data_IF_517039274527
#
_entry.id   IF_517039274527
#
_cell.length_a   1.000
_cell.length_b   1.000
_cell.length_c   1.000
_cell.angle_alpha   90.00
_cell.angle_beta   90.00
_cell.angle_gamma   90.00
#
_symmetry.space_group_name_H-M   'P 1'
#
loop_
_entity.id
_entity.type
_entity.pdbx_description
1 polymer ?
#
# COMPACT_ATOMS: atom_id res chain seq x y z
N UNK A 1 12.69 66.74 3.90
CA UNK A 1 11.38 66.86 5.11
C UNK A 1 11.35 65.30 5.53
N UNK A 2 12.19 64.62 6.61
CA UNK A 2 11.90 64.48 7.71
C UNK A 2 11.03 63.68 8.49
N UNK A 3 11.47 62.12 8.55
CA UNK A 3 12.71 62.35 9.70
C UNK A 3 11.88 61.15 10.87
N UNK A 4 12.07 60.28 11.35
CA UNK A 4 11.59 59.52 12.15
C UNK A 4 11.80 58.27 13.29
N UNK A 5 13.06 57.28 13.10
CA UNK A 5 13.72 56.23 13.64
C UNK A 5 13.96 56.57 15.27
N UNK A 6 13.45 55.44 16.37
CA UNK A 6 13.18 55.44 17.25
C UNK A 6 13.84 54.12 17.92
N UNK A 7 14.83 53.91 18.21
CA UNK A 7 15.49 52.74 19.02
C UNK A 7 15.64 53.01 20.66
N UNK A 8 15.23 52.07 21.19
CA UNK A 8 15.68 51.96 22.41
C UNK A 8 16.29 50.72 23.23
N UNK A 9 17.61 50.91 23.33
CA UNK A 9 18.68 50.08 24.43
C UNK A 9 18.91 51.08 25.63
N UNK A 10 19.19 50.07 26.57
CA UNK A 10 20.10 50.26 27.96
C UNK A 10 19.68 49.33 29.64
N UNK A 11 20.72 48.46 29.68
CA UNK A 11 22.07 48.20 30.56
C UNK A 11 21.09 48.45 32.11
N UNK A 12 21.08 47.23 32.97
CA UNK A 12 22.24 46.23 33.68
C UNK A 12 22.04 47.01 34.45
N UNK A 13 22.36 46.02 36.12
CA UNK A 13 23.02 46.17 37.17
C UNK A 13 22.72 45.11 38.26
N UNK A 14 24.24 44.17 38.60
CA UNK A 14 24.42 43.24 39.52
C UNK A 14 24.98 43.98 40.62
N UNK A 15 24.51 43.03 41.53
CA UNK A 15 25.64 42.92 42.76
C UNK A 15 24.92 42.19 44.01
N UNK A 16 25.50 41.28 44.48
CA UNK A 16 25.36 40.30 45.51
C UNK A 16 25.90 41.16 47.00
N UNK A 17 24.25 40.34 47.79
CA UNK A 17 25.26 40.26 49.07
C UNK A 17 24.80 38.40 49.39
N UNK A 18 25.81 38.26 50.70
CA UNK A 18 26.24 37.49 51.55
C UNK A 18 25.52 37.24 52.62
N UNK A 19 24.53 36.47 53.10
CA UNK A 19 24.89 36.07 54.81
C UNK A 19 24.48 34.58 55.03
N UNK A 20 25.78 33.92 55.39
CA UNK A 20 25.06 32.79 56.34
C UNK A 20 24.78 33.02 57.62
N UNK A 21 24.21 31.85 58.05
CA UNK A 21 24.10 30.72 59.31
C UNK A 21 23.76 30.06 59.83
N UNK A 22 24.27 29.07 60.06
CA UNK A 22 24.03 27.34 60.78
C UNK A 22 23.58 26.45 60.34
N UNK A 23 24.08 25.54 60.37
CA UNK A 23 23.89 24.02 61.09
C UNK A 23 23.01 23.54 61.60
N UNK A 24 22.01 22.85 61.95
CA UNK A 24 21.51 22.33 63.07
C UNK A 24 21.40 20.55 63.33
N UNK A 25 21.88 19.96 64.09
CA UNK A 25 22.06 18.50 63.57
C UNK A 25 20.72 17.98 64.54
N UNK A 26 19.60 16.74 64.01
CA UNK A 26 18.90 16.26 64.77
C UNK A 26 17.65 15.43 63.97
N UNK A 27 18.09 14.15 64.60
CA UNK A 27 16.85 13.22 64.55
C UNK A 27 15.91 12.67 63.91
N UNK A 28 16.42 11.47 63.04
CA UNK A 28 15.79 10.23 63.33
C UNK A 28 14.11 10.39 62.07
N UNK A 29 14.14 10.03 61.05
CA UNK A 29 12.75 9.31 60.32
C UNK A 29 12.79 8.49 59.96
N UNK A 30 12.42 7.04 60.30
CA UNK A 30 11.95 6.09 60.22
C UNK A 30 10.56 5.91 59.76
N UNK A 31 10.00 5.93 58.61
CA UNK A 31 8.52 4.94 58.36
C UNK A 31 8.24 5.37 56.71
N UNK A 32 8.47 4.23 56.11
CA UNK A 32 7.13 3.33 55.39
C UNK A 32 6.71 4.63 53.84
N UNK A 33 7.18 4.47 52.66
CA UNK A 33 6.33 4.69 51.52
C UNK A 33 6.59 3.28 50.81
N UNK A 34 6.52 2.39 50.66
CA UNK A 34 5.24 1.68 50.03
C UNK A 34 5.52 1.28 48.01
N UNK A 35 6.06 0.24 47.94
CA UNK A 35 6.11 -0.55 46.86
C UNK A 35 4.83 0.51 45.61
N UNK A 36 5.62 0.30 44.69
CA UNK A 36 5.22 0.25 43.78
C UNK A 36 6.29 0.38 42.36
N UNK A 37 6.16 -1.06 41.78
CA UNK A 37 7.38 -1.51 40.81
C UNK A 37 6.69 -2.51 40.25
N UNK A 38 5.22 -2.89 39.48
CA UNK A 38 5.35 -4.41 38.97
C UNK A 38 3.88 -4.32 38.12
N UNK A 39 3.86 -3.16 37.11
CA UNK A 39 3.32 -3.31 35.98
C UNK A 39 3.96 -2.58 34.86
N UNK A 40 4.30 -3.44 34.02
CA UNK A 40 4.90 -3.08 32.40
C UNK A 40 5.97 -3.79 31.49
N UNK A 41 5.82 -4.98 31.27
CA UNK A 41 6.18 -5.85 30.08
C UNK A 41 5.39 -6.53 30.01
N UNK A 42 4.09 -6.17 29.22
CA UNK A 42 2.98 -6.44 28.37
C UNK A 42 3.33 -5.55 27.04
N UNK A 43 3.84 -6.14 26.02
CA UNK A 43 4.05 -4.94 24.56
C UNK A 43 4.89 -5.19 24.09
N UNK A 44 4.56 -6.33 22.63
CA UNK A 44 5.64 -6.28 21.88
C UNK A 44 5.63 -8.09 21.11
N UNK A 45 4.28 -8.60 21.29
CA UNK A 45 4.17 -9.92 20.65
C UNK A 45 3.76 -9.31 19.04
N UNK A 46 4.84 -7.73 18.64
CA UNK A 46 4.57 -7.82 16.72
C UNK A 46 5.04 -9.30 16.21
N UNK A 47 4.08 -10.29 16.06
CA UNK A 47 4.82 -10.99 14.60
C UNK A 47 5.50 -10.52 14.39
N UNK A 48 6.78 -10.80 13.59
CA UNK A 48 7.33 -10.26 12.47
C UNK A 48 6.40 -10.43 10.88
N UNK A 49 6.20 -9.46 10.78
CA UNK A 49 5.20 -9.62 9.74
C UNK A 49 6.36 -9.39 8.75
N UNK A 50 7.02 -10.66 7.84
CA UNK A 50 7.98 -10.05 6.66
C UNK A 50 7.80 -9.67 5.89
N UNK A 51 8.03 -7.91 5.64
CA UNK A 51 7.69 -6.80 4.68
C UNK A 51 9.17 -7.07 3.93
N UNK A 52 8.65 -6.89 2.11
CA UNK A 52 9.99 -6.27 1.56
C UNK A 52 10.05 -5.44 1.08
N UNK A 53 10.59 -4.55 0.91
CA UNK A 53 10.16 -3.03 -0.13
C UNK A 53 11.97 -3.35 -0.75
N UNK A 54 11.88 -2.86 -2.11
CA UNK A 54 12.60 -2.14 -3.21
C UNK A 54 11.97 -0.76 -3.95
N UNK A 55 12.90 -0.91 -5.20
CA UNK A 55 13.00 0.38 -5.84
C UNK A 55 12.69 -0.11 -7.21
N UNK A 56 11.78 0.09 -7.98
CA UNK A 56 11.27 -0.43 -9.59
C UNK A 56 11.59 1.19 -10.28
N UNK A 57 11.94 1.11 -11.72
CA UNK A 57 12.10 2.63 -12.43
C UNK A 57 11.38 1.57 -13.48
N UNK A 58 10.11 2.42 -13.78
CA UNK A 58 9.08 2.36 -14.67
C UNK A 58 9.47 3.35 -16.11
N UNK A 59 9.35 2.71 -16.93
CA UNK A 59 9.51 3.45 -18.38
C UNK A 59 8.07 4.05 -18.50
N UNK A 60 8.10 5.35 -18.36
CA UNK A 60 6.55 6.27 -18.76
C UNK A 60 6.05 6.01 -20.10
N UNK A 61 4.93 6.30 -20.91
CA UNK A 61 4.48 6.55 -21.92
C UNK A 61 5.18 7.39 -23.00
N UNK A 62 5.99 8.28 -22.18
CA UNK A 62 6.49 9.82 -22.88
C UNK A 62 8.19 9.28 -22.83
N UNK A 63 8.96 7.87 -22.77
CA UNK A 63 10.38 8.01 -22.11
C UNK A 63 10.66 8.17 -21.39
N UNK A 64 9.90 8.89 -20.40
CA UNK A 64 10.89 9.23 -19.33
C UNK A 64 10.68 7.97 -18.44
N UNK A 65 11.96 8.19 -17.18
CA UNK A 65 11.80 7.17 -16.62
C UNK A 65 11.44 7.45 -15.07
N UNK A 66 10.86 6.52 -14.10
CA UNK A 66 10.23 7.15 -12.54
C UNK A 66 10.64 6.40 -11.99
N UNK A 67 11.03 6.46 -11.26
CA UNK A 67 11.85 5.36 -9.58
C UNK A 67 10.62 5.38 -8.49
N UNK A 68 10.01 4.30 -8.59
CA UNK A 68 8.88 4.00 -7.37
C UNK A 68 9.40 3.18 -6.30
N UNK A 69 9.13 3.01 -5.21
CA UNK A 69 9.31 2.65 -4.01
C UNK A 69 8.18 1.85 -3.75
N UNK A 70 8.20 0.25 -4.17
CA UNK A 70 7.23 -0.47 -3.84
C UNK A 70 7.21 -1.29 -2.53
N UNK A 71 6.71 -1.96 -1.88
CA UNK A 71 6.36 -2.85 -0.75
C UNK A 71 5.59 -3.69 -0.50
N UNK A 72 5.50 -4.95 0.21
CA UNK A 72 4.57 -5.76 0.51
C UNK A 72 4.87 -6.81 1.66
N UNK A 73 3.71 -6.67 2.04
CA UNK A 73 3.71 -7.40 3.57
C UNK A 73 2.85 -8.64 3.32
N UNK A 74 3.72 -10.07 3.43
CA UNK A 74 3.06 -11.39 3.15
C UNK A 74 2.09 -11.49 4.45
N UNK A 75 0.87 -11.83 4.52
CA UNK A 75 -0.15 -11.95 5.14
C UNK A 75 -1.22 -12.97 5.09
N UNK A 76 -1.83 -13.77 5.86
CA UNK A 76 -3.60 -14.62 5.67
C UNK A 76 -3.47 -16.46 5.67
N UNK A 77 -4.08 -16.73 5.78
CA UNK A 77 -4.58 -17.82 5.73
C UNK A 77 -3.61 -18.61 4.21
N UNK A 78 -2.84 -20.19 4.49
CA UNK A 78 -2.44 -20.44 3.65
C UNK A 78 -1.95 -21.89 3.75
N UNK A 79 -1.63 -22.72 2.92
CA UNK A 79 -1.40 -24.43 3.40
C UNK A 79 -0.38 -24.25 4.07
N UNK A 80 -0.07 -25.38 4.44
CA UNK A 80 1.02 -25.95 5.45
C UNK A 80 2.36 -26.03 3.99
N UNK A 81 3.43 -25.91 4.30
CA UNK A 81 4.42 -25.38 2.94
C UNK A 81 4.25 -24.39 2.40
N UNK A 82 3.35 -23.70 2.15
CA UNK A 82 3.12 -22.53 0.97
C UNK A 82 3.42 -21.31 1.70
N UNK A 83 3.99 -20.44 1.16
CA UNK A 83 4.28 -19.12 1.66
C UNK A 83 2.72 -18.37 1.91
N UNK A 84 2.24 -17.26 3.37
CA UNK A 84 0.82 -16.70 3.04
C UNK A 84 1.06 -15.51 1.29
N UNK A 85 -0.16 -15.53 0.79
CA UNK A 85 -0.92 -14.43 0.44
C UNK A 85 0.26 -13.38 0.10
N UNK A 86 0.26 -12.06 -0.83
CA UNK A 86 0.34 -10.80 -0.26
C UNK A 86 -0.70 -10.12 -0.13
N UNK A 87 -0.69 -10.06 1.57
CA UNK A 87 -1.78 -9.61 2.09
C UNK A 87 -1.63 -7.50 2.15
N UNK A 88 -0.85 -6.95 1.94
CA UNK A 88 -0.59 -5.70 2.25
C UNK A 88 0.13 -5.67 0.88
N UNK A 89 -0.28 -4.20 -0.20
CA UNK A 89 1.25 -3.42 -1.13
C UNK A 89 1.41 -2.09 -0.65
N UNK A 90 2.29 -1.76 -1.47
CA UNK A 90 2.04 -0.36 -1.24
C UNK A 90 3.11 0.43 -2.68
N UNK A 91 2.65 1.57 -3.06
CA UNK A 91 3.88 1.87 -3.77
C UNK A 91 4.23 3.69 -3.40
N UNK A 92 5.15 4.39 -3.53
CA UNK A 92 5.54 5.76 -2.91
C UNK A 92 6.49 6.36 -3.68
N UNK A 93 6.40 7.04 -4.86
CA UNK A 93 7.16 7.87 -5.55
C UNK A 93 7.05 9.45 -5.36
N UNK A 94 8.03 10.35 -6.36
CA UNK A 94 7.76 11.51 -6.49
C UNK A 94 7.19 12.12 -7.46
N UNK A 95 6.15 12.77 -7.88
CA UNK A 95 5.78 13.38 -8.81
C UNK A 95 6.63 13.93 -9.47
N UNK A 96 6.68 13.96 -11.04
CA UNK A 96 7.56 14.18 -12.16
C UNK A 96 7.66 15.40 -11.65
N UNK A 97 6.25 16.53 -12.02
CA UNK A 97 5.72 17.71 -12.21
C UNK A 97 5.44 18.60 -11.12
N UNK A 98 4.76 17.86 -9.93
CA UNK A 98 4.09 18.78 -9.11
C UNK A 98 5.16 18.53 -7.64
N UNK A 99 6.18 17.90 -7.88
CA UNK A 99 7.21 17.27 -6.94
C UNK A 99 6.16 16.95 -6.10
N UNK A 100 5.38 16.42 -5.77
CA UNK A 100 4.73 15.82 -4.65
C UNK A 100 5.27 14.42 -4.29
N UNK A 101 5.10 13.37 -3.13
CA UNK A 101 5.60 12.58 -2.44
C UNK A 101 3.91 11.97 -3.02
N UNK A 102 3.36 11.34 -3.20
CA UNK A 102 2.33 10.35 -4.01
C UNK A 102 2.61 8.56 -3.52
N UNK A 103 1.43 8.66 -2.64
CA UNK A 103 1.36 7.26 -2.01
C UNK A 103 0.01 6.64 -2.50
N UNK A 104 0.49 5.01 -2.70
CA UNK A 104 -0.77 4.15 -2.80
C UNK A 104 -0.39 3.11 -2.25
N UNK A 105 -2.00 2.84 -1.34
CA UNK A 105 -2.41 1.52 -0.45
C UNK A 105 -3.10 0.89 -1.39
N UNK A 106 -2.63 -0.43 -1.14
CA UNK A 106 -3.71 -1.97 -0.94
C UNK A 106 -3.78 -2.49 0.21
N UNK A 107 -4.85 -2.40 1.30
CA UNK A 107 -4.62 -2.89 2.57
C UNK A 107 -5.33 -4.68 2.64
N UNK A 108 -4.90 -5.15 3.42
CA UNK A 108 -5.81 -6.77 3.60
C UNK A 108 -7.32 -6.60 3.84
N UNK A 109 -7.51 -7.15 2.90
CA UNK A 109 -9.08 -7.19 3.36
C UNK A 109 -9.67 -8.66 4.23
N UNK A 110 -10.51 -8.59 5.24
CA UNK A 110 -10.51 -10.16 5.91
C UNK A 110 -11.41 -10.48 4.94
N UNK A 111 -12.67 -9.80 4.49
CA UNK A 111 -13.54 -10.57 3.47
C UNK A 111 -12.73 -11.66 2.05
N UNK A 112 -11.38 -11.11 1.83
CA UNK A 112 -10.54 -11.74 0.58
C UNK A 112 -10.08 -12.43 1.18
N UNK A 113 -9.24 -11.95 2.43
CA UNK A 113 -8.08 -12.75 3.01
C UNK A 113 -6.49 -12.59 2.81
N UNK A 114 -6.71 -11.27 1.61
CA UNK A 114 -5.29 -11.01 1.15
C UNK A 114 -6.02 -9.34 0.63
N UNK A 115 -4.42 -8.96 -0.16
CA UNK A 115 -4.45 -7.93 -1.10
C UNK A 115 -5.52 -7.98 -2.10
N UNK A 116 -6.16 -6.70 -2.34
CA UNK A 116 -7.32 -6.69 -3.53
C UNK A 116 -6.77 -7.14 -4.64
N UNK A 117 -5.28 -6.52 -4.67
CA UNK A 117 -4.88 -6.28 -6.14
C UNK A 117 -3.69 -6.56 -6.72
N UNK A 118 -3.51 -6.74 -7.68
CA UNK A 118 -2.02 -6.93 -8.56
C UNK A 118 -1.58 -6.01 -9.51
N UNK A 119 -0.89 -5.10 -9.10
CA UNK A 119 -0.33 -4.05 -10.03
C UNK A 119 0.21 -4.06 -11.45
N UNK A 120 -0.35 -3.99 -12.15
CA UNK A 120 -0.10 -3.65 -13.83
C UNK A 120 1.01 -2.23 -14.11
N UNK A 121 0.37 -1.16 -13.80
CA UNK A 121 0.72 -0.04 -14.42
C UNK A 121 1.22 1.16 -13.62
N UNK A 122 1.97 1.68 -13.61
CA UNK A 122 1.54 3.27 -12.76
C UNK A 122 2.21 4.12 -14.09
N UNK A 123 1.28 5.14 -14.36
CA UNK A 123 1.44 6.35 -15.61
C UNK A 123 1.11 7.61 -14.81
N UNK A 124 2.00 8.48 -15.29
CA UNK A 124 1.66 10.29 -15.11
C UNK A 124 1.53 11.02 -16.45
N UNK A 125 0.53 11.51 -15.92
CA UNK A 125 0.12 12.70 -17.26
C UNK A 125 -0.14 14.11 -16.22
N UNK A 126 0.44 15.58 -17.31
CA UNK A 126 0.42 16.35 -16.32
C UNK A 126 1.18 16.48 -14.86
N UNK A 127 -0.29 16.39 -13.95
CA UNK A 127 -0.14 16.80 -12.75
C UNK A 127 -1.13 15.54 -11.55
N UNK A 128 -1.76 14.67 -12.66
CA UNK A 128 -2.32 13.15 -12.23
C UNK A 128 -1.36 12.10 -12.73
N UNK A 129 -1.36 11.42 -11.45
CA UNK A 129 -1.26 10.08 -11.79
C UNK A 129 -1.88 8.64 -11.88
N UNK A 130 -2.01 7.39 -12.51
CA UNK A 130 -3.02 6.97 -13.04
C UNK A 130 -2.00 5.33 -12.43
N UNK A 131 -3.28 4.54 -11.76
CA UNK A 131 -2.52 2.71 -11.49
C UNK A 131 -3.69 2.06 -12.06
N UNK A 132 -3.24 1.21 -13.03
CA UNK A 132 -4.18 -0.31 -13.44
C UNK A 132 -3.55 -1.33 -12.34
N UNK A 133 -4.93 -1.79 -11.89
CA UNK A 133 -4.20 -3.20 -11.35
C UNK A 133 -5.55 -4.02 -11.66
N UNK A 134 -5.37 -5.47 -12.01
CA UNK A 134 -6.64 -6.19 -11.36
C UNK A 134 -6.39 -6.57 -10.31
N UNK A 135 -7.57 -7.03 -10.35
CA UNK A 135 -8.37 -8.12 -8.93
C UNK A 135 -7.52 -9.20 -8.88
N UNK A 136 -7.00 -9.47 -7.30
CA UNK A 136 -6.08 -10.59 -7.17
C UNK A 136 -7.02 -11.81 -6.93
N UNK A 137 -7.40 -12.62 -7.63
CA UNK A 137 -8.38 -13.81 -7.74
C UNK A 137 -9.42 -13.54 -7.69
N UNK A 138 -10.81 -14.54 -7.68
CA UNK A 138 -11.91 -14.38 -7.40
C UNK A 138 -12.87 -13.82 -6.38
N UNK A 139 -12.58 -13.59 -5.31
CA UNK A 139 -13.34 -12.77 -4.45
C UNK A 139 -13.02 -11.41 -4.59
N UNK A 140 -11.40 -11.49 -4.47
CA UNK A 140 -11.26 -9.27 -5.19
C UNK A 140 -12.26 -9.12 -6.49
N UNK A 141 -12.06 -10.01 -7.52
CA UNK A 141 -12.84 -9.75 -8.58
C UNK A 141 -14.65 -9.29 -8.24
N UNK A 142 -14.72 -10.50 -7.37
CA UNK A 142 -16.38 -10.23 -7.07
C UNK A 142 -16.42 -9.15 -6.10
N UNK A 143 -15.91 -9.09 -5.34
CA UNK A 143 -15.61 -7.63 -4.54
C UNK A 143 -15.70 -6.34 -5.45
N UNK A 144 -14.89 -5.95 -6.14
CA UNK A 144 -14.65 -5.04 -7.40
C UNK A 144 -15.87 -4.71 -8.09
N UNK A 145 -16.96 -5.69 -8.66
CA UNK A 145 -17.73 -5.42 -9.46
C UNK A 145 -17.45 -6.44 -10.69
N UNK A 146 -16.98 -6.97 -10.64
CA UNK A 146 -16.37 -8.15 -11.58
C UNK A 146 -15.96 -7.17 -13.01
N UNK A 147 -15.53 -6.67 -13.16
CA UNK A 147 -14.98 -5.30 -14.13
C UNK A 147 -14.38 -6.48 -15.54
N UNK A 148 -14.87 -6.06 -16.47
CA UNK A 148 -14.25 -6.47 -18.07
C UNK A 148 -14.24 -5.83 -19.12
N UNK A 149 -13.12 -5.13 -19.40
CA UNK A 149 -11.06 -6.03 -18.85
C UNK A 149 -11.64 -5.99 -17.18
N UNK A 150 -10.62 -7.02 -17.03
CA UNK A 150 -10.42 -7.36 -15.40
C UNK A 150 -9.53 -6.23 -15.12
N UNK A 151 -10.15 -5.03 -15.05
CA UNK A 151 -9.38 -3.53 -14.48
C UNK A 151 -9.72 -2.86 -13.43
N UNK A 152 -8.98 -2.08 -12.28
CA UNK A 152 -9.71 -1.46 -11.75
C UNK A 152 -8.81 -0.45 -11.91
N UNK A 153 -9.08 1.00 -12.03
CA UNK A 153 -8.19 1.91 -12.82
C UNK A 153 -8.46 3.19 -11.28
N UNK A 154 -7.25 3.56 -10.64
CA UNK A 154 -6.98 4.88 -10.07
C UNK A 154 -6.29 6.11 -10.82
N UNK A 155 -7.26 7.27 -10.20
CA UNK A 155 -6.77 8.22 -10.62
C UNK A 155 -6.40 8.95 -9.28
N UNK A 156 -4.84 9.29 -9.36
CA UNK A 156 -4.25 10.52 -8.08
C UNK A 156 -4.79 12.17 -8.53
N UNK A 157 -5.52 12.73 -7.99
CA UNK A 157 -5.72 14.27 -8.49
C UNK A 157 -6.15 14.71 -7.28
N UNK A 158 -5.68 16.04 -7.31
CA UNK A 158 -5.69 16.93 -6.00
C UNK A 158 -5.36 15.99 -4.41
N UNK A 159 -4.45 15.38 -4.27
CA UNK A 159 -4.63 14.89 -3.37
C UNK A 159 -4.90 13.75 -3.05
N UNK A 160 -5.88 12.99 -3.51
CA UNK A 160 -6.45 12.05 -3.07
C UNK A 160 -6.33 10.42 -4.58
N UNK A 161 -6.17 9.14 -4.10
CA UNK A 161 -6.75 8.22 -4.88
C UNK A 161 -8.45 8.13 -5.16
N UNK A 162 -8.83 8.60 -6.54
CA UNK A 162 -10.20 7.59 -7.11
C UNK A 162 -10.31 6.84 -8.01
N UNK A 163 -11.32 5.64 -7.67
CA UNK A 163 -11.73 4.37 -8.83
C UNK A 163 -12.15 5.79 -10.22
N UNK A 164 -11.57 5.24 -11.26
CA UNK A 164 -12.23 6.02 -12.20
C UNK A 164 -12.56 4.73 -13.48
N UNK A 165 -13.44 4.99 -13.90
CA UNK A 165 -13.89 4.42 -15.93
C UNK A 165 -12.43 3.84 -15.79
N UNK A 166 -12.44 2.86 -16.93
CA UNK A 166 -11.57 2.57 -17.92
C UNK A 166 -11.40 3.51 -19.01
N UNK A 167 -12.45 3.73 -19.50
CA UNK A 167 -12.97 4.76 -21.18
C UNK A 167 -11.90 6.00 -20.47
N UNK A 168 -11.98 6.27 -19.28
CA UNK A 168 -11.32 7.88 -19.02
C UNK A 168 -9.87 7.47 -18.65
N UNK A 169 -9.12 6.35 -18.78
CA UNK A 169 -8.22 6.01 -18.72
C UNK A 169 -7.43 6.57 -20.10
N UNK A 170 -6.68 7.05 -20.01
CA UNK A 170 -5.69 8.00 -21.46
C UNK A 170 -5.13 6.73 -22.71
N UNK A 171 -5.90 6.51 -23.82
CA UNK A 171 -5.10 5.95 -24.78
C UNK A 171 -4.16 5.28 -25.11
N UNK A 172 -3.42 6.37 -25.14
CA UNK A 172 -1.96 6.21 -25.22
C UNK A 172 -1.54 5.51 -23.93
N UNK A 173 -1.79 5.22 -22.63
CA UNK A 173 -1.23 4.06 -21.44
C UNK A 173 -1.92 3.02 -21.97
N UNK A 174 -1.44 1.87 -22.89
CA UNK A 174 -1.35 0.71 -22.57
C UNK A 174 -0.34 -0.58 -22.63
N UNK A 175 0.43 0.00 -21.78
CA UNK A 175 1.77 -1.31 -21.23
C UNK A 175 1.80 -1.32 -19.91
N UNK A 176 1.43 -2.38 -19.68
CA UNK A 176 1.86 -3.00 -18.18
C UNK A 176 3.68 -2.20 -18.05
N UNK A 177 3.87 -1.68 -16.81
CA UNK A 177 5.38 -0.47 -16.79
C UNK A 177 6.05 -1.34 -15.04
N UNK A 178 5.32 -2.22 -14.34
CA UNK A 178 5.73 -2.52 -12.72
C UNK A 178 5.90 -4.10 -13.00
N UNK A 179 6.46 -4.60 -12.54
CA UNK A 179 7.09 -6.24 -12.20
C UNK A 179 5.08 -6.96 -11.86
N UNK A 180 4.93 -7.93 -12.50
CA UNK A 180 3.86 -8.84 -12.08
C UNK A 180 3.68 -9.91 -11.84
N UNK A 181 2.85 -10.76 -11.20
CA UNK A 181 2.64 -11.94 -10.23
C UNK A 181 3.12 -12.34 -9.29
N UNK A 182 4.19 -12.00 -9.02
CA UNK A 182 5.72 -11.94 -7.48
C UNK A 182 6.47 -11.12 -7.27
N UNK A 183 6.03 -10.13 -7.51
CA UNK A 183 7.29 -8.70 -7.57
C UNK A 183 8.23 -8.63 -5.98
N UNK A 184 8.24 -9.26 -5.02
CA UNK A 184 8.97 -9.18 -4.08
C UNK A 184 10.06 -10.51 -4.67
N UNK A 185 9.82 -11.78 -4.97
CA UNK A 185 10.71 -12.91 -4.95
C UNK A 185 11.80 -12.24 -6.39
N UNK A 186 10.95 -11.84 -7.32
CA UNK A 186 11.88 -10.57 -8.29
C UNK A 186 12.53 -10.02 -8.05
N UNK A 187 12.03 -9.10 -6.78
CA UNK A 187 12.77 -8.05 -6.28
C UNK A 187 14.20 -9.00 -5.37
N UNK A 188 13.82 -10.07 -4.58
CA UNK A 188 14.88 -10.65 -3.76
C UNK A 188 16.11 -11.40 -4.90
N UNK A 189 15.32 -11.99 -6.05
CA UNK A 189 16.19 -12.17 -7.34
C UNK A 189 17.33 -11.04 -7.93
N UNK A 190 16.76 -10.21 -7.91
CA UNK A 190 17.16 -8.84 -8.53
C UNK A 190 18.37 -8.09 -7.40
N UNK A 191 18.50 -8.97 -6.10
CA UNK A 191 19.54 -8.72 -5.45
C UNK A 191 19.27 -7.28 -4.59
N UNK A 192 17.75 -6.62 -4.50
CA UNK A 192 17.39 -6.13 -3.76
C UNK A 192 17.57 -4.94 -3.29
N UNK A 193 17.91 -4.01 -4.79
CA UNK A 193 18.19 -2.53 -4.97
C UNK A 193 17.19 -1.62 -5.60
N UNK A 194 17.56 -2.02 -6.97
CA UNK A 194 16.51 -1.51 -8.00
C UNK A 194 16.72 -2.21 -9.14
N UNK A 195 15.24 -2.47 -9.47
CA UNK A 195 14.33 -3.20 -10.92
C UNK A 195 14.56 -1.82 -11.90
N UNK A 196 15.59 -2.08 -12.74
CA UNK A 196 15.62 -1.35 -13.69
C UNK A 196 14.26 -1.24 -14.65
N UNK A 197 14.08 -0.47 -15.27
CA UNK A 197 12.12 -0.76 -16.60
C UNK A 197 12.97 -1.45 -17.69
N UNK A 198 14.36 -1.65 -18.03
CA UNK A 198 14.61 -3.01 -18.89
C UNK A 198 14.40 -4.31 -18.34
N UNK A 199 14.74 -4.66 -16.56
CA UNK A 199 14.72 -5.83 -15.69
C UNK A 199 13.28 -6.40 -15.92
N UNK A 200 12.48 -4.38 -15.75
CA UNK A 200 10.60 -4.74 -15.70
C UNK A 200 10.62 -5.57 -17.16
N UNK A 201 10.65 -4.70 -17.84
CA UNK A 201 10.62 -5.38 -19.63
C UNK A 201 10.90 -7.19 -19.62
N UNK A 202 11.78 -7.50 -19.08
CA UNK A 202 12.56 -8.98 -19.14
C UNK A 202 11.37 -9.49 -18.20
N UNK A 203 11.36 -9.14 -17.07
CA UNK A 203 10.64 -10.11 -16.01
C UNK A 203 9.65 -10.51 -16.61
N UNK A 204 8.61 -9.06 -17.32
CA UNK A 204 7.01 -9.17 -17.70
C UNK A 204 7.21 -9.69 -19.61
N UNK A 205 8.04 -10.42 -19.62
CA UNK A 205 8.13 -10.85 -21.39
C UNK A 205 8.35 -12.36 -21.16
N UNK A 206 7.22 -13.43 -20.76
CA UNK A 206 7.12 -14.91 -20.22
C UNK A 206 8.23 -15.34 -21.70
N UNK A 207 8.93 -16.53 -21.45
CA UNK A 207 9.71 -17.39 -22.52
C UNK A 207 8.65 -18.08 -23.22
N UNK A 208 7.50 -18.39 -22.51
CA UNK A 208 6.52 -19.63 -23.16
C UNK A 208 5.85 -18.23 -23.45
N UNK A 209 5.04 -18.90 -25.21
CA UNK A 209 3.98 -18.11 -25.59
C UNK A 209 2.51 -18.14 -25.23
N UNK A 210 2.40 -19.49 -24.29
CA UNK A 210 1.28 -20.27 -23.72
C UNK A 210 1.15 -19.20 -22.41
N UNK A 211 1.94 -18.91 -22.02
CA UNK A 211 1.86 -18.22 -20.50
C UNK A 211 1.69 -16.88 -20.44
N UNK A 212 1.11 -16.12 -21.44
CA UNK A 212 0.58 -14.81 -21.47
C UNK A 212 -0.55 -14.41 -21.89
N UNK A 213 -1.56 -13.89 -21.14
CA UNK A 213 -2.78 -13.46 -21.83
C UNK A 213 -2.97 -12.27 -22.32
N UNK A 214 -3.61 -11.90 -23.48
CA UNK A 214 -3.49 -10.53 -23.65
C UNK A 214 -3.54 -9.38 -23.08
N UNK A 215 -3.83 -9.09 -21.77
CA UNK A 215 -4.25 -8.59 -20.69
C UNK A 215 -2.99 -8.27 -19.86
N UNK A 216 -1.93 -8.55 -20.20
CA UNK A 216 -0.48 -8.59 -19.63
C UNK A 216 0.52 -8.10 -20.47
N UNK A 217 0.10 -8.08 -21.74
CA UNK A 217 0.98 -7.77 -23.07
C UNK A 217 0.63 -6.15 -23.31
N UNK A 218 -0.92 -6.11 -23.12
CA UNK A 218 -1.92 -4.19 -23.12
C UNK A 218 -2.67 -4.22 -22.80
N UNK A 219 -3.04 -2.95 -22.16
CA UNK A 219 -4.19 -2.57 -21.77
C UNK A 219 -5.29 -2.70 -22.71
N UNK A 220 -5.92 -3.66 -22.53
CA UNK A 220 -7.21 -3.98 -23.31
C UNK A 220 -8.36 -3.07 -23.05
N UNK A 221 -9.35 -2.93 -24.05
CA UNK A 221 -9.84 -1.86 -23.81
C UNK A 221 -11.74 -2.47 -24.37
N UNK A 222 -11.27 -3.04 -24.96
CA UNK A 222 -12.83 -4.35 -25.32
C UNK A 222 -13.00 -5.65 -24.26
N UNK A 223 -14.37 -5.74 -23.82
CA UNK A 223 -14.48 -7.03 -23.15
C UNK A 223 -14.11 -7.94 -23.33
N UNK A 224 -13.26 -8.80 -22.82
CA UNK A 224 -13.18 -10.09 -22.87
C UNK A 224 -14.09 -11.38 -22.89
N UNK A 225 -14.25 -12.52 -23.40
CA UNK A 225 -15.09 -13.37 -23.89
C UNK A 225 -15.08 -13.63 -22.59
N UNK A 226 -16.41 -14.20 -22.28
CA UNK A 226 -16.49 -14.89 -20.59
C UNK A 226 -15.60 -16.19 -20.78
N UNK A 227 -15.34 -16.49 -19.23
CA UNK A 227 -14.21 -17.43 -19.00
C UNK A 227 -13.18 -17.76 -19.68
N UNK A 228 -12.74 -16.50 -20.28
CA UNK A 228 -11.06 -15.97 -20.55
C UNK A 228 -10.65 -16.22 -19.26
N UNK A 229 -10.07 -16.01 -18.81
CA UNK A 229 -8.72 -16.07 -18.02
C UNK A 229 -8.82 -14.66 -17.27
N UNK A 230 -8.89 -14.19 -16.13
CA UNK A 230 -8.79 -13.18 -15.45
C UNK A 230 -10.75 -12.83 -15.35
N UNK A 231 -11.60 -12.95 -16.03
CA UNK A 231 -13.41 -13.07 -16.42
C UNK A 231 -14.10 -14.31 -15.81
N UNK A 232 -13.40 -15.31 -15.91
CA UNK A 232 -13.89 -16.58 -15.61
C UNK A 232 -14.47 -17.11 -14.31
N UNK A 233 -14.20 -16.22 -13.09
CA UNK A 233 -14.53 -16.92 -11.80
C UNK A 233 -16.05 -16.67 -11.49
N UNK A 234 -16.75 -17.43 -10.78
CA UNK A 234 -18.11 -18.18 -10.17
C UNK A 234 -18.69 -16.53 -9.66
N UNK A 235 -19.79 -16.06 -9.77
CA UNK A 235 -20.50 -14.77 -8.96
C UNK A 235 -20.69 -15.45 -7.83
N UNK A 236 -20.32 -14.36 -6.97
CA UNK A 236 -19.95 -14.87 -5.60
C UNK A 236 -21.03 -13.01 -4.98
N UNK A 237 -21.66 -13.12 -3.89
CA UNK A 237 -21.83 -11.83 -3.13
C UNK A 237 -21.37 -12.08 -1.63
N UNK A 238 -20.91 -11.16 -0.83
CA UNK A 238 -20.92 -11.57 0.79
C UNK A 238 -21.89 -11.20 1.23
N UNK A 239 -21.93 -12.02 1.91
CA UNK A 239 -23.40 -11.97 3.11
C UNK A 239 -22.82 -12.85 4.17
N UNK A 240 -23.54 -12.37 5.18
CA UNK A 240 -23.05 -12.38 6.71
C UNK A 240 -21.68 -13.15 7.01
N UNK A 241 -20.83 -12.30 6.85
CA UNK A 241 -18.99 -13.07 7.24
C UNK A 241 -18.52 -13.53 6.22
N UNK A 242 -19.14 -14.14 5.09
CA UNK A 242 -18.94 -15.25 4.15
C UNK A 242 -18.87 -14.73 1.97
N UNK A 243 -18.37 -15.11 1.61
CA UNK A 243 -18.68 -15.00 0.07
C UNK A 243 -19.36 -16.83 -0.30
N UNK A 244 -20.15 -16.30 -0.81
CA UNK A 244 -21.57 -17.48 -1.14
C UNK A 244 -22.25 -17.23 -2.69
N UNK A 245 -22.54 -18.36 -3.23
CA UNK A 245 -23.00 -17.81 -4.63
C UNK A 245 -24.95 -17.23 -4.44
N UNK A 246 -25.12 -16.45 -5.20
CA UNK A 246 -26.10 -15.67 -5.41
C UNK A 246 -27.45 -16.44 -5.03
N UNK A 247 -28.45 -15.58 -4.88
CA UNK A 247 -29.96 -16.03 -4.97
C UNK A 247 -30.20 -16.98 -3.30
N UNK A 248 -30.74 -18.51 -3.55
CA UNK A 248 -31.17 -19.67 -2.00
C UNK A 248 -30.00 -20.40 -2.65
N UNK A 249 -29.03 -19.88 -2.49
CA UNK A 249 -27.57 -20.89 -2.67
C UNK A 249 -27.54 -21.83 -1.33
N UNK A 250 -26.65 -23.04 -0.83
CA UNK A 250 -26.63 -23.82 -0.28
C UNK A 250 -25.38 -22.97 0.72
N UNK A 251 -24.42 -21.97 0.13
CA UNK A 251 -23.53 -20.78 0.94
C UNK A 251 -24.47 -20.16 2.14
N UNK A 252 -25.52 -20.00 1.30
CA UNK A 252 -26.40 -18.56 2.20
C UNK A 252 -27.33 -19.48 3.49
N UNK A 253 -27.74 -20.40 2.62
CA UNK A 253 -28.63 -21.20 4.45
C UNK A 253 -27.68 -21.75 5.02
N UNK A 254 -26.67 -21.64 5.00
CA UNK A 254 -25.67 -22.18 5.60
C UNK A 254 -25.47 -20.85 6.73
N UNK A 255 -25.07 -20.13 6.13
CA UNK A 255 -24.54 -18.45 7.10
C UNK A 255 -26.21 -18.62 7.90
N UNK A 256 -27.15 -18.32 6.90
CA UNK A 256 -28.46 -17.99 8.01
C UNK A 256 -28.60 -19.25 9.41
N UNK A 257 -28.34 -20.30 9.36
CA UNK A 257 -27.92 -21.15 10.23
C UNK A 257 -27.03 -20.89 11.59
N UNK A 258 -25.82 -20.04 10.93
CA UNK A 258 -25.03 -19.99 12.04
C UNK A 258 -25.01 -18.59 12.21
N UNK A 259 -25.78 -17.99 12.15
CA UNK A 259 -26.44 -16.18 12.55
C UNK A 259 -27.38 -16.31 13.57
N UNK A 260 -27.64 -17.10 13.96
CA UNK A 260 -28.95 -17.44 14.84
C UNK A 260 -28.33 -17.54 16.32
#
# INVERSE_FOLDING_TARGET
MTDGSIVARVRSDASLVSQGIDMNIGTSIRCWAIVVLLVSMGGGMNACADGTSWKEELLLHDGRKLIVERSIVRKGRHEPFQRPPIGEESLSFKHPVTHERIRWKDEYGDDVGMSNFGLLMLEVDQAAAYIVAEPRGCLSYNKWGRPNPPYVVFKFKDGDWKRIALQELPARFNKPNLVMSSPDDEAKQAGGRLITAEMVNRINTPVAAWAMQPQYKTILREAMKPGSPGVGCEELVYYKGAWVGPGDSIGRRMMDRMSK
#
